data_IF_778623056596
#
_entry.id   IF_778623056596
#
_cell.length_a   1.000
_cell.length_b   1.000
_cell.length_c   1.000
_cell.angle_alpha   90.00
_cell.angle_beta   90.00
_cell.angle_gamma   90.00
#
_symmetry.space_group_name_H-M   'P 1'
#
loop_
_entity.id
_entity.type
_entity.pdbx_description
1 polymer ?
#
# COMPACT_ATOMS: atom_id res chain seq x y z
N UNK A 1 12.28 -8.87 -7.67
CA UNK A 1 10.84 -8.21 -8.04
C UNK A 1 9.86 -7.85 -7.65
N UNK A 2 10.00 -6.29 -7.56
CA UNK A 2 10.31 -5.38 -6.54
C UNK A 2 8.85 -5.26 -5.63
N UNK A 3 9.43 -4.51 -4.44
CA UNK A 3 8.58 -4.91 -3.08
C UNK A 3 7.52 -4.15 -3.48
N UNK A 4 6.33 -4.74 -2.90
CA UNK A 4 4.59 -4.50 -3.98
C UNK A 4 3.78 -4.16 -2.58
N UNK A 5 2.57 -3.00 -2.81
CA UNK A 5 1.82 -2.56 -1.69
C UNK A 5 0.59 -3.16 -2.42
N UNK A 6 -0.34 -4.28 -2.06
CA UNK A 6 -1.32 -4.16 -2.41
C UNK A 6 -2.28 -3.79 -1.62
N UNK A 7 -3.64 -3.74 -2.21
CA UNK A 7 -4.65 -2.88 -2.16
C UNK A 7 -5.70 -3.22 -2.79
N UNK A 8 -7.16 -3.28 -1.96
CA UNK A 8 -8.44 -3.83 -2.10
C UNK A 8 -8.98 -2.43 -2.44
N UNK A 9 -9.34 -1.94 -3.40
CA UNK A 9 -9.97 -0.67 -4.08
C UNK A 9 -11.38 -1.32 -4.49
N UNK A 10 -12.66 -0.40 -4.01
CA UNK A 10 -13.92 -0.10 -4.33
C UNK A 10 -13.99 0.57 -5.23
N UNK A 11 -13.95 0.65 -6.55
CA UNK A 11 -14.44 1.81 -7.56
C UNK A 11 -16.14 1.69 -7.85
N UNK A 12 -16.45 2.88 -8.43
CA UNK A 12 -17.95 3.18 -9.35
C UNK A 12 -17.71 3.49 -10.56
N UNK A 13 -18.44 2.96 -10.74
CA UNK A 13 -18.86 3.32 -12.56
C UNK A 13 -19.32 4.53 -12.77
N UNK A 14 -18.66 5.69 -13.21
CA UNK A 14 -18.82 7.06 -13.74
C UNK A 14 -19.84 6.75 -14.84
N UNK A 15 -21.26 6.66 -15.04
CA UNK A 15 -21.89 6.73 -15.86
C UNK A 15 -23.06 7.62 -16.46
N UNK A 16 -23.42 8.11 -17.30
CA UNK A 16 -23.73 9.06 -18.02
C UNK A 16 -25.37 9.13 -17.57
N UNK A 17 -26.04 10.14 -17.42
CA UNK A 17 -27.61 10.22 -16.69
C UNK A 17 -28.64 9.10 -17.14
N UNK A 18 -28.48 8.82 -18.07
CA UNK A 18 -29.17 7.65 -18.85
C UNK A 18 -29.09 6.17 -19.65
N UNK A 19 -27.41 6.06 -18.50
CA UNK A 19 -27.00 4.94 -18.69
C UNK A 19 -27.14 3.89 -17.21
N UNK A 20 -27.55 2.67 -17.11
CA UNK A 20 -27.06 1.63 -15.71
C UNK A 20 -26.59 0.82 -16.18
N UNK A 21 -25.40 0.66 -15.14
CA UNK A 21 -24.98 -0.80 -15.16
C UNK A 21 -24.61 -1.40 -13.77
N UNK A 22 -25.16 -2.89 -14.11
CA UNK A 22 -24.84 -3.68 -12.96
C UNK A 22 -23.95 -4.44 -12.86
N UNK A 23 -23.19 -5.01 -12.26
CA UNK A 23 -23.10 -4.17 -10.95
C UNK A 23 -22.05 -2.60 -11.56
N UNK A 24 -22.80 -1.62 -11.22
CA UNK A 24 -22.28 -0.45 -11.33
C UNK A 24 -20.91 -0.10 -9.74
N UNK A 25 -20.86 -1.00 -9.10
CA UNK A 25 -19.83 -0.94 -7.76
C UNK A 25 -18.72 -2.46 -8.23
N UNK A 26 -17.64 -2.22 -7.95
CA UNK A 26 -16.81 -3.71 -7.30
C UNK A 26 -15.53 -3.25 -6.98
N UNK A 27 -14.94 -4.45 -6.69
CA UNK A 27 -13.92 -4.58 -6.21
C UNK A 27 -12.91 -4.97 -7.00
N UNK A 28 -11.67 -3.89 -7.04
CA UNK A 28 -10.50 -4.49 -7.67
C UNK A 28 -9.29 -4.95 -6.81
N UNK A 29 -7.99 -5.24 -7.50
CA UNK A 29 -6.47 -5.25 -6.78
C UNK A 29 -5.85 -4.46 -6.82
N UNK A 30 -5.60 -3.44 -6.07
CA UNK A 30 -4.31 -2.36 -6.76
C UNK A 30 -2.80 -3.02 -6.35
N UNK A 31 -1.92 -2.94 -7.33
CA UNK A 31 -0.39 -2.90 -6.70
C UNK A 31 0.33 -1.98 -7.23
N UNK A 32 0.69 -1.52 -5.97
CA UNK A 32 1.55 -0.24 -6.00
C UNK A 32 3.55 -0.99 -5.95
N UNK A 33 4.22 -0.67 -7.10
CA UNK A 33 5.38 -0.64 -6.58
C UNK A 33 6.21 1.12 -6.44
N UNK A 34 6.55 1.01 -5.02
CA UNK A 34 7.05 2.68 -4.74
C UNK A 34 8.74 2.49 -5.86
N UNK A 35 8.97 3.46 -5.54
CA UNK A 35 10.79 3.79 -5.93
C UNK A 35 11.54 2.87 -4.76
N UNK A 36 12.70 2.70 -5.33
CA UNK A 36 13.41 1.98 -4.12
C UNK A 36 13.81 2.24 -3.30
N UNK A 37 14.16 1.04 -2.14
CA UNK A 37 14.02 1.73 -0.40
C UNK A 37 15.23 2.68 -0.66
N UNK A 38 15.49 3.95 0.00
CA UNK A 38 15.90 5.11 0.28
C UNK A 38 15.93 6.35 -0.81
N UNK A 39 14.86 6.15 -2.13
CA UNK A 39 15.30 7.22 -3.18
C UNK A 39 13.80 7.82 -2.76
N UNK A 40 13.83 9.39 -2.94
CA UNK A 40 12.62 9.88 -2.87
C UNK A 40 11.59 9.17 -3.09
N UNK A 41 10.17 9.17 -1.96
CA UNK A 41 8.58 8.71 -2.34
C UNK A 41 9.20 7.46 -1.72
N UNK A 42 10.28 6.73 -1.37
CA UNK A 42 9.75 4.89 -1.19
C UNK A 42 9.18 4.88 0.62
N UNK A 43 9.24 5.81 1.15
CA UNK A 43 8.61 6.47 2.32
C UNK A 43 6.71 6.04 2.75
N UNK A 44 6.22 5.64 1.56
CA UNK A 44 5.33 5.27 1.07
C UNK A 44 4.13 4.98 1.90
N UNK A 45 4.63 4.18 2.96
CA UNK A 45 3.93 3.34 4.35
C UNK A 45 3.43 4.23 5.20
N UNK A 46 4.60 5.12 5.69
CA UNK A 46 5.04 6.05 6.72
C UNK A 46 3.53 7.41 6.83
N UNK A 47 3.65 7.84 5.12
CA UNK A 47 2.52 8.70 5.41
C UNK A 47 1.30 7.84 4.66
N UNK A 48 0.67 6.87 4.41
CA UNK A 48 -0.09 6.25 3.89
C UNK A 48 -1.02 5.38 5.61
N UNK A 49 -0.31 4.52 5.86
CA UNK A 49 -0.13 3.40 7.03
C UNK A 49 -0.36 3.68 7.83
N UNK A 50 -1.42 3.10 8.93
CA UNK A 50 -1.05 2.74 10.46
C UNK A 50 -1.87 1.47 10.75
N UNK A 51 -1.03 0.73 11.61
CA UNK A 51 -0.86 -0.59 12.20
C UNK A 51 -1.60 -1.55 11.28
N UNK A 52 -1.24 -1.36 9.85
CA UNK A 52 -1.48 -2.34 8.70
C UNK A 52 -2.92 -1.73 7.83
N UNK A 53 -3.63 -0.22 7.94
CA UNK A 53 -4.46 0.25 7.96
C UNK A 53 -4.13 1.17 7.54
N UNK A 54 -5.06 1.94 6.15
CA UNK A 54 -5.11 2.85 5.90
C UNK A 54 -5.58 4.14 7.17
N UNK A 55 -4.35 5.10 7.47
CA UNK A 55 -4.38 6.10 8.39
C UNK A 55 -5.98 7.04 8.39
N UNK A 56 -6.27 7.22 7.00
CA UNK A 56 -7.19 8.29 6.82
C UNK A 56 -8.03 7.63 5.56
N UNK A 57 -9.14 7.60 5.85
CA UNK A 57 -9.69 6.48 4.40
C UNK A 57 -10.66 7.83 3.54
N UNK A 58 -10.39 8.99 3.76
CA UNK A 58 -11.03 9.89 2.76
C UNK A 58 -9.27 10.22 1.55
N UNK A 59 -8.43 10.17 2.55
CA UNK A 59 -7.15 10.64 1.66
C UNK A 59 -6.19 8.97 1.23
N UNK A 60 -6.99 7.59 1.69
CA UNK A 60 -6.97 6.55 0.81
C UNK A 60 -7.37 6.24 -0.26
N UNK A 61 -8.48 7.14 -0.21
CA UNK A 61 -9.42 7.23 -1.44
C UNK A 61 -9.52 8.22 -2.47
N UNK A 62 -8.56 9.14 -1.99
CA UNK A 62 -7.96 10.41 -3.05
C UNK A 62 -6.84 10.08 -3.76
N UNK A 63 -6.02 8.86 -3.03
CA UNK A 63 -4.85 8.40 -3.53
C UNK A 63 -5.38 7.13 -4.36
N UNK A 64 -6.04 6.18 -4.06
CA UNK A 64 -6.78 5.35 -5.45
C UNK A 64 -7.13 5.47 -6.29
N UNK A 65 -8.11 7.37 -6.39
CA UNK A 65 -8.48 7.58 -7.23
C UNK A 65 -7.33 8.14 -8.35
N UNK A 66 -6.23 8.51 -7.66
CA UNK A 66 -4.93 8.58 -8.32
C UNK A 66 -4.05 7.92 -8.91
N UNK A 67 -4.39 6.34 -8.93
CA UNK A 67 -4.06 5.78 -9.34
C UNK A 67 -4.72 5.10 -10.53
N UNK A 68 -5.75 5.01 -10.28
CA UNK A 68 -6.94 4.65 -11.32
C UNK A 68 -7.80 5.71 -12.35
N UNK A 69 -7.81 6.72 -11.85
CA UNK A 69 -8.64 7.65 -12.80
C UNK A 69 -10.08 7.72 -12.72
N UNK A 70 -10.68 6.70 -11.38
CA UNK A 70 -12.06 6.48 -11.89
C UNK A 70 -12.88 6.72 -10.05
N UNK A 71 -13.71 6.90 -10.23
CA UNK A 71 -14.17 7.06 -8.64
C UNK A 71 -14.13 5.98 -7.52
N UNK A 72 -13.78 6.45 -6.44
CA UNK A 72 -13.25 5.53 -5.62
C UNK A 72 -14.50 5.53 -4.30
N UNK A 73 -14.76 4.54 -4.02
CA UNK A 73 -15.70 4.02 -2.77
C UNK A 73 -15.10 3.94 -1.60
N UNK A 74 -14.07 2.97 -1.78
CA UNK A 74 -13.38 2.67 -0.29
C UNK A 74 -11.98 2.14 -0.86
N UNK A 75 -10.97 2.22 -0.43
CA UNK A 75 -9.66 1.70 -0.07
C UNK A 75 -8.97 1.34 0.77
N UNK A 76 -8.52 -0.11 1.24
CA UNK A 76 -8.00 -0.86 2.35
C UNK A 76 -6.58 -1.48 2.02
N UNK A 77 -5.75 -1.10 2.66
CA UNK A 77 -4.28 -2.11 2.43
C UNK A 77 -4.22 -3.64 2.46
N UNK A 78 -3.90 -4.44 2.12
CA UNK A 78 -4.27 -5.58 2.21
C UNK A 78 -2.96 -6.68 2.81
N UNK A 79 -1.66 -5.83 2.32
CA UNK A 79 -0.57 -6.55 2.29
C UNK A 79 0.84 -5.84 1.64
N UNK A 80 1.85 -6.09 1.92
CA UNK A 80 2.94 -5.48 1.66
C UNK A 80 3.86 -7.13 0.97
N UNK A 81 3.95 -7.27 -0.07
CA UNK A 81 4.65 -8.57 -0.94
C UNK A 81 6.12 -7.98 -1.35
N UNK A 82 7.31 -8.77 -1.15
CA UNK A 82 8.66 -8.97 -1.45
C UNK A 82 9.00 -10.09 -1.68
N UNK A 83 10.26 -10.48 -1.85
CA UNK A 83 11.14 -11.11 -2.05
C UNK A 83 12.02 -11.09 -0.88
N UNK A 84 12.87 -12.56 -0.22
CA UNK A 84 13.40 -11.79 1.41
C UNK A 84 14.60 -11.16 0.69
N UNK A 85 14.93 -10.85 -0.18
CA UNK A 85 16.28 -9.64 -0.57
C UNK A 85 15.63 -8.32 -0.85
N UNK A 86 14.75 -8.49 -1.03
CA UNK A 86 13.82 -6.99 -1.50
C UNK A 86 13.17 -6.61 0.57
N UNK A 87 12.91 -7.73 1.14
CA UNK A 87 12.74 -7.43 2.56
C UNK A 87 14.29 -7.26 3.60
N UNK A 88 15.10 -7.46 3.16
CA UNK A 88 16.05 -6.72 3.91
C UNK A 88 16.92 -5.76 3.29
N UNK A 89 16.38 -5.78 2.40
CA UNK A 89 16.99 -4.27 1.58
C UNK A 89 16.11 -2.97 2.11
N UNK A 90 14.66 -3.45 2.32
CA UNK A 90 13.71 -2.36 3.09
C UNK A 90 14.34 -2.05 4.71
N UNK A 91 14.37 -3.37 5.33
CA UNK A 91 14.77 -3.33 6.30
C UNK A 91 16.00 -2.34 7.00
N UNK A 92 16.95 -2.47 5.73
CA UNK A 92 18.72 -1.56 5.97
C UNK A 92 17.85 -0.45 5.93
N UNK A 93 17.15 -0.19 5.03
CA UNK A 93 16.82 1.36 4.83
C UNK A 93 16.14 2.36 5.76
N UNK A 94 15.06 0.94 6.48
CA UNK A 94 14.52 1.55 7.66
C UNK A 94 15.26 1.70 8.83
N UNK A 95 16.14 1.01 8.83
CA UNK A 95 17.58 1.26 9.84
C UNK A 95 17.97 2.35 10.06
N UNK A 96 18.24 2.41 8.85
CA UNK A 96 19.55 4.01 8.42
C UNK A 96 18.83 5.50 8.60
N UNK A 97 17.40 5.00 9.10
CA UNK A 97 16.48 6.15 9.04
C UNK A 97 15.45 5.92 10.63
N UNK A 98 16.05 5.40 11.27
CA UNK A 98 15.01 5.05 12.43
C UNK A 98 14.54 6.16 13.57
N UNK A 99 15.28 7.39 13.24
CA UNK A 99 14.64 8.35 14.17
C UNK A 99 13.59 8.97 13.18
N UNK A 100 13.30 8.84 12.13
CA UNK A 100 12.24 9.49 11.39
C UNK A 100 10.80 8.63 11.43
N UNK A 101 11.37 7.52 12.42
CA UNK A 101 9.99 6.83 12.65
C UNK A 101 9.52 6.68 13.83
N UNK A 102 10.06 7.76 15.29
CA UNK A 102 10.25 7.54 16.25
C UNK A 102 10.44 6.47 16.77
N UNK A 103 11.06 5.65 16.71
CA UNK A 103 11.04 4.05 17.05
C UNK A 103 12.62 3.29 17.39
N UNK A 104 12.59 2.61 18.57
CA UNK A 104 13.24 1.86 18.84
C UNK A 104 14.05 0.53 18.13
N UNK A 105 13.30 0.02 16.76
CA UNK A 105 13.83 -1.01 16.41
C UNK A 105 12.74 -0.92 14.87
N UNK A 106 13.38 -1.40 13.64
CA UNK A 106 12.75 -1.76 12.70
C UNK A 106 11.91 -2.50 12.69
N UNK A 107 11.76 -3.46 13.67
CA UNK A 107 10.33 -4.63 14.10
C UNK A 107 9.40 -3.78 14.28
N UNK A 108 9.44 -2.66 15.37
CA UNK A 108 8.98 -1.97 16.22
C UNK A 108 8.12 -1.09 14.85
N UNK A 109 8.61 -0.55 13.37
CA UNK A 109 8.47 0.10 12.31
C UNK A 109 7.60 -0.55 12.09
N UNK A 110 8.29 -2.02 11.46
CA UNK A 110 7.37 -2.62 10.42
C UNK A 110 5.95 -2.75 11.43
N UNK A 111 5.86 -3.40 12.07
CA UNK A 111 4.82 -3.81 13.78
C UNK A 111 3.89 -2.05 13.19
N UNK A 112 4.13 -1.44 13.45
CA UNK A 112 3.46 0.18 13.95
C UNK A 112 3.21 0.30 12.42
N UNK A 113 3.54 0.32 11.18
CA UNK A 113 3.32 0.95 9.70
C UNK A 113 2.05 -0.47 9.14
N UNK A 114 2.68 -1.48 9.61
CA UNK A 114 2.46 -2.70 7.93
C UNK A 114 1.57 -3.80 9.29
N UNK A 115 1.33 -3.78 10.56
CA UNK A 115 1.25 -4.65 11.32
C UNK A 115 2.08 -5.87 11.07
N UNK A 116 0.83 -6.95 10.82
CA UNK A 116 1.24 -8.47 10.11
C UNK A 116 1.18 -8.60 8.83
N UNK A 117 0.75 -7.68 8.20
CA UNK A 117 0.44 -7.46 6.81
C UNK A 117 2.20 -7.35 5.67
N UNK A 118 2.45 -8.34 6.14
CA UNK A 118 3.50 -8.70 5.13
C UNK A 118 3.68 -10.27 4.33
N UNK A 119 3.81 -9.88 2.97
CA UNK A 119 3.71 -11.85 2.74
C UNK A 119 5.26 -11.42 1.68
N UNK A 120 5.89 -12.76 2.18
CA UNK A 120 7.24 -13.07 1.84
C UNK A 120 7.12 -13.97 0.62
N UNK A 121 7.24 -13.92 -0.66
CA UNK A 121 7.35 -15.03 -1.89
C UNK A 121 8.54 -15.46 -1.72
N UNK A 122 8.09 -16.83 -1.08
CA UNK A 122 9.44 -17.94 -1.99
C UNK A 122 9.79 -17.61 -3.70
N UNK A 123 10.56 -17.43 -4.00
CA UNK A 123 10.72 -17.57 -5.19
C UNK A 123 9.94 -19.20 -5.98
N UNK A 124 9.34 -19.56 -6.15
CA UNK A 124 8.74 -20.31 -7.16
C UNK A 124 9.99 -20.78 -7.58
N UNK A 125 10.91 -21.50 -8.10
CA UNK A 125 12.06 -22.07 -8.57
C UNK A 125 11.77 -22.97 -10.36
#
# INVERSE_FOLDING_TARGET
>A
MALTYVFRVRVRLDTAANVAADPDEFETTVRVTPPDPGESGWLFFRDALWRGEVNDDVHARQLAESWLDVPVVSCAFAELQASESELDAFREAIAANLDAFNADSVRDVLHKYLGSAIRVKSGDY
#
